data_IF_090536642112
#
_entry.id   IF_090536642112
#
_cell.length_a   1.000
_cell.length_b   1.000
_cell.length_c   1.000
_cell.angle_alpha   90.00
_cell.angle_beta   90.00
_cell.angle_gamma   90.00
#
_symmetry.space_group_name_H-M   'P 1'
#
loop_
_entity.id
_entity.type
_entity.pdbx_description
1 polymer ?
#
# COMPACT_ATOMS: atom_id res chain seq x y z
N UNK A 1 -7.61 6.87 -13.90
CA UNK A 1 -6.42 6.68 -13.28
C UNK A 1 -6.35 5.31 -12.45
N UNK A 2 -5.22 4.39 -12.71
CA UNK A 2 -5.66 2.79 -11.61
C UNK A 2 -5.33 3.42 -9.77
N UNK A 3 -4.43 4.40 -9.59
CA UNK A 3 -4.80 5.33 -8.31
C UNK A 3 -5.74 6.00 -8.15
N UNK A 4 -6.23 6.00 -6.92
CA UNK A 4 -7.52 6.76 -6.23
C UNK A 4 -6.69 7.91 -6.35
N UNK A 5 -7.05 9.38 -6.56
CA UNK A 5 -6.61 10.65 -6.29
C UNK A 5 -6.77 11.04 -4.69
N UNK A 6 -7.97 10.63 -3.82
CA UNK A 6 -8.08 10.38 -2.36
C UNK A 6 -6.49 9.86 -2.08
N UNK A 7 -6.44 8.78 -2.44
CA UNK A 7 -5.05 7.82 -1.43
C UNK A 7 -3.80 8.68 -1.89
N UNK A 8 -3.55 9.16 -3.18
CA UNK A 8 -2.24 10.19 -2.86
C UNK A 8 -2.72 11.06 -1.77
N UNK A 9 -4.01 11.91 -2.31
CA UNK A 9 -4.45 13.03 -0.61
C UNK A 9 -3.90 12.34 0.53
N UNK A 10 -3.92 11.45 1.06
CA UNK A 10 -3.93 10.41 2.08
C UNK A 10 -2.20 10.33 2.08
N UNK A 11 -1.87 10.15 1.38
CA UNK A 11 -0.14 9.86 1.37
C UNK A 11 0.76 10.68 1.59
N UNK A 12 0.08 12.13 0.85
CA UNK A 12 0.39 13.61 1.00
C UNK A 12 0.01 14.34 2.48
N UNK A 13 -0.89 13.64 2.86
CA UNK A 13 -1.27 14.66 4.31
C UNK A 13 -1.14 14.01 5.39
N UNK A 14 -1.11 12.88 5.76
CA UNK A 14 -0.55 12.14 6.32
C UNK A 14 0.60 12.05 7.07
N UNK A 15 1.34 11.95 8.05
CA UNK A 15 2.75 11.65 8.66
C UNK A 15 2.82 10.37 8.78
N UNK A 16 2.06 9.46 8.89
CA UNK A 16 2.27 7.77 9.32
C UNK A 16 1.18 7.02 8.75
N UNK A 17 1.70 6.32 8.66
CA UNK A 17 0.78 4.79 8.06
C UNK A 17 1.16 3.44 8.73
N UNK A 18 0.30 2.99 8.84
CA UNK A 18 0.77 0.97 9.04
C UNK A 18 0.14 0.28 7.86
N UNK A 19 1.22 -0.64 7.33
CA UNK A 19 1.46 -1.12 6.26
C UNK A 19 0.86 -2.62 6.47
N UNK A 20 0.23 -3.34 5.72
CA UNK A 20 -0.15 -4.89 5.65
C UNK A 20 0.32 -5.78 4.66
N UNK A 21 0.70 -7.01 4.44
CA UNK A 21 0.70 -7.85 3.45
C UNK A 21 -0.27 -8.86 3.11
N UNK A 22 -0.76 -9.43 4.29
CA UNK A 22 -1.94 -9.93 4.26
C UNK A 22 -3.32 -9.62 4.99
N UNK A 23 -4.38 -9.86 4.00
CA UNK A 23 -6.00 -9.60 4.70
C UNK A 23 -5.86 -10.48 5.93
N UNK A 24 -6.18 -9.54 6.66
CA UNK A 24 -6.80 -10.08 8.18
C UNK A 24 -6.14 -11.11 9.39
N UNK A 25 -4.46 -10.52 8.69
CA UNK A 25 -3.38 -11.37 9.74
C UNK A 25 -2.15 -10.07 10.29
N UNK A 26 -2.49 -9.49 11.20
CA UNK A 26 -1.17 -8.22 12.34
C UNK A 26 0.14 -9.29 11.43
N UNK A 27 0.76 -8.44 10.73
CA UNK A 27 2.28 -9.10 10.52
C UNK A 27 2.80 -7.97 11.68
N UNK A 28 3.93 -8.28 11.79
CA UNK A 28 5.09 -7.63 12.45
C UNK A 28 5.06 -6.17 11.48
N UNK A 29 4.97 -5.53 10.79
CA UNK A 29 4.95 -4.03 10.16
C UNK A 29 3.52 -3.88 10.31
N UNK A 30 2.79 -4.33 10.93
CA UNK A 30 1.16 -3.74 11.28
C UNK A 30 1.22 -3.42 12.72
N UNK A 31 2.27 -3.66 13.51
CA UNK A 31 2.64 -3.27 14.82
C UNK A 31 3.59 -1.71 14.34
N UNK A 32 3.95 -1.14 13.93
CA UNK A 32 4.64 -0.31 13.16
C UNK A 32 4.37 0.69 12.40
N UNK A 33 4.14 1.86 13.51
CA UNK A 33 3.89 3.33 12.99
C UNK A 33 4.80 3.86 11.81
N UNK A 34 4.71 3.76 10.59
CA UNK A 34 6.01 4.00 9.80
C UNK A 34 5.92 5.47 9.33
N UNK A 35 7.07 6.23 9.67
CA UNK A 35 6.79 7.63 9.05
C UNK A 35 6.65 7.91 7.74
N UNK A 36 6.23 8.42 6.87
CA UNK A 36 6.07 8.75 5.53
C UNK A 36 6.59 9.35 4.95
N UNK A 37 7.93 9.22 4.27
CA UNK A 37 8.84 10.00 3.67
C UNK A 37 8.39 11.01 2.22
N UNK A 38 7.77 10.05 1.59
CA UNK A 38 6.97 10.24 0.01
C UNK A 38 6.13 9.32 -0.42
N UNK A 39 6.29 9.10 -1.64
CA UNK A 39 5.85 8.60 -2.93
C UNK A 39 6.15 8.60 -4.01
N UNK A 40 5.73 7.96 -4.96
CA UNK A 40 5.93 7.85 -6.32
C UNK A 40 5.01 6.84 -6.89
N UNK A 41 4.56 7.32 -7.89
CA UNK A 41 3.08 6.61 -9.07
C UNK A 41 3.48 6.46 -10.35
N UNK A 42 4.38 4.96 -11.27
CA UNK A 42 4.73 5.01 -12.26
C UNK A 42 3.56 3.70 -13.08
N UNK A 43 3.03 4.21 -14.11
CA UNK A 43 2.18 3.25 -15.04
C UNK A 43 2.83 2.50 -15.36
N UNK A 44 2.68 1.22 -15.16
CA UNK A 44 3.28 -0.16 -16.03
C UNK A 44 2.21 -0.30 -16.88
N UNK A 45 2.50 -1.81 -17.57
CA UNK A 45 2.07 -2.53 -18.96
C UNK A 45 0.42 -3.19 -18.36
N UNK A 46 1.03 -3.53 -16.91
CA UNK A 46 -0.14 -4.75 -16.12
C UNK A 46 -0.95 -3.57 -15.19
N UNK A 47 -0.71 -2.21 -15.16
CA UNK A 47 -0.98 -1.64 -13.57
C UNK A 47 0.18 -0.44 -13.26
N UNK A 48 -0.54 -0.34 -12.38
CA UNK A 48 0.38 0.62 -11.07
C UNK A 48 1.56 0.01 -10.61
N UNK A 49 2.44 0.93 -10.69
CA UNK A 49 3.40 0.75 -9.44
C UNK A 49 3.54 1.83 -8.39
N UNK A 50 2.84 1.32 -7.22
CA UNK A 50 3.44 2.36 -6.51
C UNK A 50 4.47 1.96 -5.51
N UNK A 51 4.97 2.92 -4.83
CA UNK A 51 6.61 3.13 -3.94
C UNK A 51 6.00 4.07 -3.23
N UNK A 52 6.46 3.45 -1.82
CA UNK A 52 6.31 4.67 -0.87
C UNK A 52 7.29 4.71 0.24
N UNK A 53 8.27 5.84 0.11
CA UNK A 53 9.13 5.78 0.93
C UNK A 53 8.98 6.11 2.41
N UNK A 54 9.49 5.38 3.21
CA UNK A 54 9.19 5.11 4.69
C UNK A 54 10.20 5.31 5.66
N UNK A 55 10.23 5.60 7.06
CA UNK A 55 11.07 5.38 8.33
C UNK A 55 10.34 4.62 9.15
N UNK A 56 11.08 3.33 9.85
CA UNK A 56 10.87 2.77 10.64
C UNK A 56 11.39 3.83 11.98
N UNK A 57 10.42 4.53 12.99
CA UNK A 57 10.76 5.28 14.14
C UNK A 57 11.24 4.81 14.86
N UNK A 58 11.35 3.18 15.17
CA UNK A 58 12.03 2.42 16.08
C UNK A 58 13.16 2.20 16.14
N UNK A 59 13.48 1.71 14.83
CA UNK A 59 14.95 1.58 14.05
C UNK A 59 15.79 2.56 13.56
N UNK A 60 14.93 3.87 13.27
CA UNK A 60 15.50 4.80 12.37
C UNK A 60 16.14 4.17 11.03
N UNK A 61 15.62 3.36 10.63
CA UNK A 61 15.81 2.64 9.55
C UNK A 61 15.02 3.73 7.98
N UNK A 62 15.36 3.77 6.99
CA UNK A 62 14.48 4.04 5.54
C UNK A 62 14.44 3.40 4.84
N UNK A 63 13.48 2.64 4.41
CA UNK A 63 12.84 1.65 3.12
C UNK A 63 12.10 2.59 2.43
N UNK A 64 12.12 1.54 1.08
CA UNK A 64 10.56 1.42 0.02
C UNK A 64 10.19 0.49 -0.03
N UNK A 65 8.81 0.73 0.56
CA UNK A 65 7.72 -0.29 0.52
C UNK A 65 6.70 -0.14 -1.17
N UNK A 66 7.29 -1.53 -2.11
CA UNK A 66 6.50 -1.16 -3.56
C UNK A 66 5.65 -2.25 -3.65
N UNK A 67 4.88 -1.91 -4.37
CA UNK A 67 3.31 -2.41 -4.22
C UNK A 67 3.07 -2.68 -6.17
N UNK A 68 3.48 -3.56 -6.65
CA UNK A 68 3.77 -3.83 -8.12
C UNK A 68 2.62 -3.95 -8.74
N UNK A 69 2.00 -3.95 -9.76
CA UNK A 69 1.21 -4.40 -10.98
C UNK A 69 -0.66 -4.24 -9.74
N UNK A 70 -0.66 -2.94 -9.44
CA UNK A 70 -2.08 -2.24 -8.46
C UNK A 70 -2.69 -2.54 -10.15
N UNK A 71 -4.43 -3.07 -9.80
CA UNK A 71 -4.69 -2.92 -10.69
C UNK A 71 -6.51 -2.24 -10.06
N UNK A 72 -6.18 -2.47 -8.73
CA UNK A 72 -7.06 -1.66 -8.04
C UNK A 72 -6.96 -1.14 -6.59
N UNK A 73 -7.81 -0.09 -6.40
CA UNK A 73 -7.36 0.43 -4.56
C UNK A 73 -8.80 0.69 -4.51
N UNK A 74 -9.28 0.44 -3.24
CA UNK A 74 -10.70 0.46 -2.57
C UNK A 74 -10.16 1.55 -1.03
N UNK A 75 -11.22 1.77 -0.61
CA UNK A 75 -11.30 2.95 0.27
C UNK A 75 -11.92 2.35 0.76
N UNK A 76 -11.97 1.03 2.46
CA UNK A 76 -12.81 0.49 3.14
C UNK A 76 -13.47 1.02 4.34
N UNK A 77 -12.34 1.94 4.60
CA UNK A 77 -13.38 2.75 5.91
C UNK A 77 -12.52 4.23 5.92
N UNK A 78 -13.60 4.82 6.22
CA UNK A 78 -13.10 6.51 6.35
C UNK A 78 -13.68 6.74 7.41
N UNK A 79 -12.84 7.61 8.59
CA UNK A 79 -13.15 7.65 10.29
C UNK A 79 -12.56 9.12 10.27
N UNK A 80 -13.11 9.19 11.27
CA UNK A 80 -12.01 10.95 11.88
C UNK A 80 -10.61 10.01 12.48
N UNK A 81 -10.32 9.26 12.98
CA UNK A 81 -9.11 8.37 13.33
C UNK A 81 -8.51 7.97 12.31
N UNK A 82 -9.06 7.35 11.56
CA UNK A 82 -8.07 6.02 10.31
C UNK A 82 -9.18 6.02 9.11
N UNK A 83 -8.04 6.54 7.71
CA UNK A 83 -8.17 6.10 6.50
C UNK A 83 -7.39 4.69 5.85
N UNK A 84 -8.59 3.53 5.81
CA UNK A 84 -8.53 2.45 5.66
C UNK A 84 -8.63 2.07 3.67
N UNK A 85 -7.23 2.32 3.06
CA UNK A 85 -7.27 1.68 2.30
C UNK A 85 -6.56 0.36 1.59
N UNK A 86 -7.36 -1.01 0.91
CA UNK A 86 -7.01 -1.93 0.35
C UNK A 86 -6.25 -1.78 -1.05
N UNK A 87 -5.12 -2.31 -1.98
CA UNK A 87 -4.68 -2.27 -2.80
C UNK A 87 -4.59 -3.73 -3.48
N UNK A 88 -5.42 -3.86 -4.60
CA UNK A 88 -5.36 -4.77 -5.33
C UNK A 88 -4.31 -5.20 -6.38
N UNK A 89 -3.23 -6.00 -6.18
CA UNK A 89 -2.38 -6.02 -6.99
C UNK A 89 -2.29 -7.77 -8.14
N UNK A 90 -1.46 -7.84 -9.22
CA UNK A 90 -1.03 -9.58 -9.33
C UNK A 90 -0.29 -9.98 -8.97
N UNK A 91 -0.57 -11.37 -8.57
CA UNK A 91 0.59 -12.34 -7.88
C UNK A 91 1.13 -12.41 -9.28
N UNK A 92 2.44 -11.58 -9.46
CA UNK A 92 3.41 -12.61 -10.56
C UNK A 92 4.03 -13.69 -10.30
N UNK A 93 4.16 -14.87 -8.91
CA UNK A 93 4.11 -16.11 -8.69
C UNK A 93 3.95 -16.72 -9.33
N UNK A 94 2.22 -16.70 -9.62
CA UNK A 94 1.21 -17.21 -10.19
C UNK A 94 1.10 -17.18 -11.70
N UNK A 95 2.06 -16.23 -12.49
CA UNK A 95 1.92 -16.62 -13.80
C UNK A 95 2.53 -17.81 -14.43
N UNK A 96 3.60 -18.24 -13.90
CA UNK A 96 4.42 -19.59 -14.08
C UNK A 96 3.24 -20.24 -14.44
N UNK A 97 2.44 -20.17 -13.72
CA UNK A 97 0.78 -21.42 -13.71
C UNK A 97 -0.37 -20.91 -14.80
N UNK A 98 -0.10 -19.84 -16.12
CA UNK A 98 -1.15 -18.82 -16.47
C UNK A 98 -2.17 -18.73 -15.77
N UNK A 99 -2.24 -18.48 -14.50
CA UNK A 99 -3.03 -17.93 -13.69
C UNK A 99 -2.79 -16.10 -13.79
N UNK A 100 -3.05 -15.68 -14.43
CA UNK A 100 -2.89 -14.21 -14.40
C UNK A 100 -4.06 -13.03 -13.93
N UNK A 101 -4.83 -13.95 -13.30
CA UNK A 101 -6.16 -13.49 -12.13
C UNK A 101 -6.00 -13.28 -10.71
N UNK A 102 -4.89 -14.04 -10.39
CA UNK A 102 -4.64 -13.92 -8.90
C UNK A 102 -4.54 -12.80 -8.57
N UNK A 103 -4.81 -12.45 -7.28
CA UNK A 103 -4.28 -11.20 -7.10
C UNK A 103 -4.14 -11.52 -5.12
N UNK A 104 -2.66 -10.58 -5.16
CA UNK A 104 -2.51 -10.20 -3.85
C UNK A 104 -3.63 -8.79 -3.26
N UNK A 105 -3.77 -8.99 -2.05
CA UNK A 105 -4.27 -7.49 -1.44
C UNK A 105 -3.90 -7.15 -0.38
N UNK A 106 -2.92 -5.99 -0.43
CA UNK A 106 -2.02 -5.10 0.75
C UNK A 106 -3.32 -4.58 1.46
N UNK A 107 -2.84 -3.91 2.45
CA UNK A 107 -3.48 -2.72 3.38
C UNK A 107 -2.78 -1.68 3.77
N UNK A 108 -3.49 -0.88 3.60
CA UNK A 108 -3.02 0.95 3.95
C UNK A 108 -4.00 0.63 5.47
N UNK A 109 -3.07 1.85 6.15
CA UNK A 109 -3.85 2.41 7.16
C UNK A 109 -3.12 3.68 7.62
N UNK A 110 -3.71 5.05 7.35
CA UNK A 110 -3.57 5.97 7.68
C UNK A 110 -4.16 6.51 9.11
N UNK A 111 -3.02 7.12 9.79
CA UNK A 111 -3.63 7.38 11.48
C UNK A 111 -3.59 9.07 11.43
N UNK A 112 -4.77 9.37 11.89
CA UNK A 112 -5.06 11.32 11.62
C UNK A 112 -3.94 11.33 13.26
#
# INVERSE_FOLDING_TARGET
MIIDPMLINCLNNYTKVELSVEPDIPGKDEQILHEIKGHQVLETKTGALLLIHLKNPETNEEYTYSYPDITKVELTKWSDRHDKWYIHSLDRSEFKNDNYKKQMIYRLIFKK
#
